data_IF_089985759553
#
_entry.id   IF_089985759553
#
_cell.length_a   1.000
_cell.length_b   1.000
_cell.length_c   1.000
_cell.angle_alpha   90.00
_cell.angle_beta   90.00
_cell.angle_gamma   90.00
#
_symmetry.space_group_name_H-M   'P 1'
#
loop_
_entity.id
_entity.type
_entity.pdbx_description
1 polymer ?
#
# COMPACT_ATOMS: atom_id res chain seq x y z
N UNK A 1 14.91 -12.85 4.83
CA UNK A 1 13.70 -11.98 6.00
C UNK A 1 13.28 -11.34 5.15
N UNK A 2 11.63 -11.97 4.70
CA UNK A 2 11.09 -10.75 3.79
C UNK A 2 10.23 -9.74 4.21
N UNK A 3 10.79 -8.53 4.49
CA UNK A 3 10.76 -7.55 5.63
C UNK A 3 8.98 -7.17 5.61
N UNK A 4 8.77 -7.18 4.32
CA UNK A 4 7.72 -6.76 3.82
C UNK A 4 5.87 -7.90 3.85
N UNK A 5 6.84 -9.15 4.39
CA UNK A 5 5.51 -10.03 4.77
C UNK A 5 4.77 -9.88 5.73
N UNK A 6 6.03 -9.95 6.82
CA UNK A 6 5.79 -9.83 8.25
C UNK A 6 4.75 -8.73 8.57
N UNK A 7 4.62 -7.29 8.11
CA UNK A 7 4.04 -6.72 8.07
C UNK A 7 2.21 -6.78 7.31
N UNK A 8 2.74 -7.17 5.83
CA UNK A 8 0.85 -7.47 5.44
C UNK A 8 0.33 -8.66 6.92
N UNK A 9 0.95 -10.25 7.01
CA UNK A 9 0.79 -11.12 7.44
C UNK A 9 0.16 -10.49 9.41
N UNK A 10 1.21 -9.19 10.00
CA UNK A 10 0.56 -9.14 11.12
C UNK A 10 -0.68 -8.12 11.12
N UNK A 11 -1.02 -7.24 10.11
CA UNK A 11 -2.00 -6.37 9.49
C UNK A 11 -3.50 -7.62 9.43
N UNK A 12 -3.12 -8.75 8.57
CA UNK A 12 -4.16 -9.40 8.33
C UNK A 12 -4.64 -10.14 10.06
N UNK A 13 -3.61 -10.91 10.13
CA UNK A 13 -4.00 -11.46 11.98
C UNK A 13 -5.04 -10.20 12.46
N UNK A 14 -4.48 -9.04 12.63
CA UNK A 14 -4.95 -8.01 13.59
C UNK A 14 -6.21 -8.24 13.07
N UNK A 15 -6.88 -7.57 11.96
CA UNK A 15 -7.93 -6.89 11.48
C UNK A 15 -9.13 -8.33 11.32
N UNK A 16 -8.08 -9.85 11.28
CA UNK A 16 -9.26 -10.90 11.56
C UNK A 16 -9.74 -11.09 12.88
N UNK A 17 -8.62 -10.45 13.77
CA UNK A 17 -8.41 -11.22 15.61
C UNK A 17 -9.90 -9.92 16.02
N UNK A 18 -9.71 -8.47 15.06
CA UNK A 18 -10.93 -7.18 15.61
C UNK A 18 -11.99 -7.83 15.17
N UNK A 19 -12.22 -8.29 13.95
CA UNK A 19 -13.64 -8.90 13.39
C UNK A 19 -14.29 -9.97 14.44
N UNK A 20 -13.38 -10.58 14.68
CA UNK A 20 -13.69 -12.25 15.38
C UNK A 20 -14.06 -11.43 16.98
N UNK A 21 -13.44 -10.36 17.52
CA UNK A 21 -13.97 -10.36 18.60
C UNK A 21 -15.19 -9.16 18.90
N UNK A 22 -15.31 -8.37 17.50
CA UNK A 22 -16.79 -7.99 17.70
C UNK A 22 -18.02 -8.40 16.77
N UNK A 23 -17.73 -10.03 15.96
CA UNK A 23 -18.61 -10.91 15.98
C UNK A 23 -19.03 -11.80 17.38
N UNK A 24 -17.88 -11.38 18.31
CA UNK A 24 -18.35 -12.21 19.56
C UNK A 24 -19.32 -11.51 20.60
N UNK A 25 -19.05 -10.01 20.57
CA UNK A 25 -20.32 -9.18 21.01
C UNK A 25 -21.79 -9.09 20.62
N UNK A 26 -21.68 -9.30 18.99
CA UNK A 26 -22.75 -9.90 18.57
C UNK A 26 -23.76 -10.98 19.02
N UNK A 27 -23.09 -11.95 19.50
CA UNK A 27 -23.26 -13.05 19.66
C UNK A 27 -23.86 -13.32 21.22
N UNK A 28 -22.55 -12.65 21.77
CA UNK A 28 -23.43 -12.44 23.42
C UNK A 28 -23.34 -11.49 24.16
N UNK A 29 -24.00 -10.53 24.82
CA UNK A 29 -23.82 -9.23 25.35
C UNK A 29 -23.30 -9.58 26.87
N UNK A 30 -22.56 -10.42 27.66
CA UNK A 30 -22.27 -10.39 28.78
C UNK A 30 -20.75 -10.65 28.18
N UNK A 31 -19.96 -9.74 28.84
CA UNK A 31 -18.37 -9.15 28.88
C UNK A 31 -17.41 -10.55 29.45
N UNK A 32 -17.57 -11.32 30.29
CA UNK A 32 -17.10 -12.18 31.10
C UNK A 32 -17.39 -13.25 29.71
N UNK A 33 -18.18 -14.05 29.18
CA UNK A 33 -18.25 -14.50 28.36
C UNK A 33 -17.34 -14.66 26.59
N UNK A 34 -17.10 -12.96 26.48
CA UNK A 34 -16.20 -12.78 25.35
C UNK A 34 -15.00 -12.71 25.84
N UNK A 35 -14.44 -12.28 27.11
CA UNK A 35 -13.57 -12.55 27.51
C UNK A 35 -12.88 -14.17 27.89
N UNK A 36 -13.56 -14.76 28.05
CA UNK A 36 -13.76 -16.55 28.22
C UNK A 36 -13.27 -16.85 27.07
N UNK A 37 -13.82 -16.56 25.83
CA UNK A 37 -13.84 -17.02 24.54
C UNK A 37 -12.26 -16.32 24.05
N UNK A 38 -12.18 -15.05 24.29
CA UNK A 38 -10.80 -14.28 24.30
C UNK A 38 -9.74 -15.21 24.06
N UNK A 39 -9.67 -16.06 25.42
CA UNK A 39 -8.53 -16.37 26.02
C UNK A 39 -8.81 -18.19 25.54
N UNK A 40 -9.48 -17.90 24.57
CA UNK A 40 -9.63 -20.11 24.15
C UNK A 40 -8.52 -19.70 22.94
N UNK A 41 -8.18 -20.67 23.07
CA UNK A 41 -6.19 -21.29 22.18
C UNK A 41 -6.91 -21.01 20.78
N UNK A 42 -8.31 -21.90 20.65
CA UNK A 42 -9.02 -21.71 19.43
C UNK A 42 -9.36 -19.67 18.90
N UNK A 43 -9.42 -19.17 19.58
CA UNK A 43 -9.78 -17.69 19.05
C UNK A 43 -8.37 -16.84 18.83
N UNK A 44 -7.70 -17.43 19.20
CA UNK A 44 -5.85 -17.21 19.07
C UNK A 44 -5.73 -17.92 17.41
N UNK A 45 -5.35 -19.07 17.45
CA UNK A 45 -5.49 -19.75 16.21
C UNK A 45 -6.63 -19.42 14.89
N UNK A 46 -7.66 -19.16 15.00
CA UNK A 46 -8.42 -18.90 13.59
C UNK A 46 -8.13 -17.39 13.40
N UNK A 47 -7.63 -16.83 14.62
CA UNK A 47 -7.17 -15.18 13.88
C UNK A 47 -6.05 -15.26 13.57
N UNK A 48 -4.83 -16.26 13.69
CA UNK A 48 -3.66 -16.22 12.80
C UNK A 48 -3.94 -17.39 11.42
N UNK A 49 -4.68 -18.14 11.46
CA UNK A 49 -5.21 -18.95 11.03
C UNK A 49 -5.37 -18.19 9.01
N UNK A 50 -5.36 -17.10 9.29
CA UNK A 50 -5.72 -15.74 7.89
C UNK A 50 -4.43 -15.78 7.04
N UNK A 51 -3.18 -16.01 8.17
CA UNK A 51 -1.85 -15.60 7.43
C UNK A 51 -1.68 -16.95 7.17
N UNK A 52 -1.49 -18.34 7.57
CA UNK A 52 -1.17 -19.38 7.10
C UNK A 52 -1.75 -19.79 5.53
N UNK A 53 -3.17 -19.35 5.10
CA UNK A 53 -3.38 -18.90 3.68
C UNK A 53 -3.18 -17.44 2.79
N UNK A 54 -2.19 -16.84 3.78
CA UNK A 54 -1.04 -15.84 2.41
C UNK A 54 -0.11 -15.95 1.93
N UNK A 55 -0.47 -16.16 0.28
CA UNK A 55 0.72 -16.60 0.18
C UNK A 55 2.22 -16.46 -0.05
N UNK A 56 2.93 -16.96 0.11
CA UNK A 56 4.56 -16.69 0.56
C UNK A 56 5.16 -15.78 -0.44
N UNK A 57 5.47 -14.32 -0.30
CA UNK A 57 6.12 -13.37 -1.30
C UNK A 57 5.50 -12.43 -1.87
N UNK A 58 4.14 -12.22 -1.70
CA UNK A 58 3.07 -11.60 -2.09
C UNK A 58 3.12 -10.10 -0.45
N UNK A 59 3.67 -8.67 -1.29
CA UNK A 59 3.11 -7.90 -0.92
C UNK A 59 2.28 -6.87 -0.81
N UNK A 60 1.61 -6.33 -0.20
CA UNK A 60 0.39 -5.51 -0.75
C UNK A 60 0.41 -4.32 0.74
N UNK A 61 -0.35 -2.95 -0.18
CA UNK A 61 -0.60 -2.06 0.52
C UNK A 61 -1.72 -1.91 1.67
N UNK A 62 -1.13 -1.65 3.13
CA UNK A 62 -1.67 -1.50 4.17
C UNK A 62 -3.59 -1.23 4.37
N UNK A 63 -3.74 -0.25 3.77
CA UNK A 63 -4.75 0.62 3.02
C UNK A 63 -5.37 -0.43 1.44
N UNK A 64 -4.42 -1.62 1.53
CA UNK A 64 -5.83 -2.54 0.14
C UNK A 64 -5.83 -3.39 1.31
N UNK A 65 -5.17 -3.92 1.81
CA UNK A 65 -5.92 -5.18 3.15
C UNK A 65 -7.38 -4.74 3.53
N UNK A 66 -7.67 -3.55 3.88
CA UNK A 66 -9.00 -2.71 4.44
C UNK A 66 -10.43 -2.88 3.41
N UNK A 67 -10.14 -3.01 2.17
CA UNK A 67 -10.99 -2.66 0.77
C UNK A 67 -11.76 -4.30 0.63
N UNK A 68 -11.22 -5.51 1.20
CA UNK A 68 -11.58 -6.75 1.16
C UNK A 68 -12.74 -6.83 1.88
N UNK A 69 -13.73 -7.30 0.98
CA UNK A 69 -15.26 -7.54 1.03
C UNK A 69 -14.96 -8.24 2.48
N UNK A 70 -14.03 -9.05 3.33
CA UNK A 70 -13.70 -9.45 4.87
C UNK A 70 -14.39 -8.58 5.93
N UNK A 71 -13.23 -7.34 5.49
CA UNK A 71 -12.81 -6.43 5.92
C UNK A 71 -14.07 -5.56 6.28
N UNK A 72 -14.03 -5.21 5.02
CA UNK A 72 -15.26 -4.07 4.56
C UNK A 72 -16.55 -4.23 4.91
N UNK A 73 -17.03 -5.85 4.94
CA UNK A 73 -18.50 -5.71 5.58
C UNK A 73 -18.56 -5.84 6.73
N UNK A 74 -17.46 -5.71 8.14
CA UNK A 74 -17.26 -6.40 9.57
C UNK A 74 -16.80 -5.46 10.08
N UNK A 75 -16.14 -4.40 9.67
CA UNK A 75 -15.29 -3.25 10.16
C UNK A 75 -15.54 -1.95 9.64
N UNK A 76 -16.17 -1.16 9.93
CA UNK A 76 -15.88 0.39 9.47
C UNK A 76 -15.10 1.39 10.09
N UNK A 77 -13.67 1.63 8.78
CA UNK A 77 -12.86 2.73 9.60
C UNK A 77 -13.35 3.76 9.95
N UNK A 78 -12.91 4.45 10.96
CA UNK A 78 -13.40 6.00 11.41
C UNK A 78 -12.45 6.98 11.58
N UNK A 79 -11.29 7.04 11.47
CA UNK A 79 -10.41 7.75 11.80
C UNK A 79 -8.81 7.02 11.13
N UNK A 80 -8.15 7.60 10.93
CA UNK A 80 -6.44 7.41 10.47
C UNK A 80 -5.71 8.17 11.16
N UNK A 81 -4.78 8.52 12.20
CA UNK A 81 -3.73 8.95 12.88
C UNK A 81 -2.61 8.69 12.41
N UNK A 82 -1.48 9.36 12.41
CA UNK A 82 0.12 9.52 12.19
C UNK A 82 0.67 10.46 13.34
N UNK A 83 1.53 9.88 14.28
CA UNK A 83 2.17 10.76 14.96
C UNK A 83 3.35 9.51 15.81
N UNK A 84 4.26 9.79 16.71
CA UNK A 84 5.21 9.66 17.08
C UNK A 84 4.62 8.45 18.19
N UNK A 85 4.91 7.38 19.00
CA UNK A 85 4.81 6.63 20.10
C UNK A 85 4.59 7.22 21.35
N UNK A 86 4.08 8.19 21.29
CA UNK A 86 4.65 8.87 23.19
C UNK A 86 3.60 8.64 23.95
N UNK A 87 3.40 8.64 25.60
CA UNK A 87 2.31 7.91 26.24
C UNK A 87 1.04 9.12 25.89
N UNK A 88 1.47 10.67 25.65
CA UNK A 88 0.40 11.25 25.33
C UNK A 88 -0.73 11.35 24.09
N UNK A 89 0.64 10.62 22.91
CA UNK A 89 -0.26 10.33 21.60
C UNK A 89 -1.03 8.98 22.17
N UNK A 90 -0.75 7.91 22.47
CA UNK A 90 -1.79 7.07 22.87
C UNK A 90 -2.61 7.32 23.65
N UNK A 91 -2.63 7.77 24.71
CA UNK A 91 -3.73 8.35 25.51
C UNK A 91 -4.98 9.22 24.72
N UNK A 92 -3.87 9.91 23.73
CA UNK A 92 -5.38 10.80 23.00
C UNK A 92 -6.31 9.40 22.32
N UNK A 93 -5.41 8.88 21.69
CA UNK A 93 -6.08 7.86 20.62
C UNK A 93 -6.89 6.85 21.26
N UNK A 94 -6.54 6.61 22.44
CA UNK A 94 -7.30 5.63 23.27
C UNK A 94 -8.13 6.50 23.88
N UNK A 95 -8.02 7.59 24.32
CA UNK A 95 -9.61 8.65 24.90
C UNK A 95 -10.86 8.38 23.73
N UNK A 96 -10.05 8.93 22.26
CA UNK A 96 -10.98 8.73 20.91
C UNK A 96 -11.69 7.49 21.08
N UNK A 97 -10.97 6.26 21.53
CA UNK A 97 -11.49 5.16 21.34
C UNK A 97 -13.14 5.03 22.52
N UNK A 98 -12.95 5.67 23.42
CA UNK A 98 -14.46 5.97 23.90
C UNK A 98 -15.39 6.95 23.75
N UNK A 99 -14.69 7.59 22.73
CA UNK A 99 -15.52 8.62 22.05
C UNK A 99 -16.55 8.18 20.94
N UNK A 100 -16.86 6.81 21.01
CA UNK A 100 -17.53 5.67 20.29
C UNK A 100 -18.55 5.20 21.14
N UNK A 101 -20.01 5.33 20.78
CA UNK A 101 -21.00 4.77 21.41
C UNK A 101 -21.11 2.95 21.42
N UNK A 102 -20.24 2.67 20.74
CA UNK A 102 -19.99 0.87 21.01
C UNK A 102 -18.29 0.78 21.16
N UNK A 103 -18.15 -0.49 20.92
CA UNK A 103 -16.85 -1.12 21.16
C UNK A 103 -16.03 -0.41 19.73
N UNK A 104 -15.10 -0.24 20.08
CA UNK A 104 -14.16 0.35 19.16
C UNK A 104 -12.95 -0.16 18.84
N UNK A 105 -11.97 -0.18 18.52
CA UNK A 105 -10.52 -1.07 18.00
C UNK A 105 -9.86 0.16 17.66
N UNK A 106 -8.34 -0.04 17.81
CA UNK A 106 -7.48 0.93 16.71
C UNK A 106 -5.71 -0.34 16.52
N UNK A 107 -6.00 -0.18 15.48
CA UNK A 107 -4.67 -0.87 14.63
C UNK A 107 -3.66 0.19 14.87
N UNK A 108 -2.39 -0.46 15.08
CA UNK A 108 -1.20 0.17 15.51
C UNK A 108 -0.56 -0.34 13.93
N UNK A 109 0.11 0.60 13.74
CA UNK A 109 1.51 -0.40 12.81
C UNK A 109 2.06 0.98 12.39
N UNK A 110 3.82 0.41 13.24
CA UNK A 110 5.18 0.32 13.49
C UNK A 110 5.76 -0.04 12.89
N UNK A 111 6.35 -0.04 12.19
CA UNK A 111 7.77 -1.34 11.43
C UNK A 111 8.47 -1.54 12.03
N UNK A 112 8.77 -3.08 12.68
CA UNK A 112 8.18 -4.32 11.98
C UNK A 112 6.66 -4.87 12.91
N UNK A 113 6.21 -3.78 13.79
CA UNK A 113 5.26 -4.09 14.73
C UNK A 113 3.75 -3.70 14.52
N UNK A 114 2.97 -5.16 14.38
CA UNK A 114 1.28 -4.64 14.05
C UNK A 114 0.34 -4.97 14.77
N UNK A 115 -0.17 -4.08 15.70
CA UNK A 115 -1.14 -4.75 17.40
C UNK A 115 -2.16 -4.14 16.74
N UNK A 116 -2.88 -5.28 17.42
CA UNK A 116 -4.71 -4.28 17.52
C UNK A 116 -4.49 -3.78 19.49
N UNK A 117 -5.07 -2.73 19.57
CA UNK A 117 -5.59 -2.20 20.86
C UNK A 117 -7.04 -2.41 20.76
N UNK A 118 -8.39 -2.69 21.45
CA UNK A 118 -10.12 -2.71 21.57
C UNK A 118 -9.90 -2.31 22.63
N UNK A 119 -11.35 -1.05 22.64
CA UNK A 119 -11.95 -0.77 23.81
C UNK A 119 -13.89 -1.97 23.98
N UNK A 120 -13.70 -2.84 24.69
CA UNK A 120 -14.57 -3.40 24.93
C UNK A 120 -15.81 -2.28 25.59
N UNK A 121 -16.75 -2.28 25.48
CA UNK A 121 -17.60 -1.36 26.39
C UNK A 121 -18.50 -2.06 27.00
N UNK A 122 -18.50 -2.08 28.06
CA UNK A 122 -18.82 -2.49 29.54
C UNK A 122 -19.96 -1.98 29.83
N UNK A 123 -21.24 -2.02 29.82
CA UNK A 123 -22.47 -1.67 30.31
C UNK A 123 -22.60 -1.38 31.97
N UNK A 124 -22.32 -2.41 32.61
CA UNK A 124 -22.33 -2.68 33.56
C UNK A 124 -21.00 -2.23 34.55
N UNK A 125 -19.81 -1.66 33.91
CA UNK A 125 -18.72 -1.35 34.83
C UNK A 125 -17.97 -0.22 34.06
N UNK A 126 -16.34 -0.60 34.47
CA UNK A 126 -15.50 0.06 33.40
C UNK A 126 -14.87 -0.63 31.97
N UNK A 127 -14.65 0.27 31.33
CA UNK A 127 -14.45 -0.70 29.71
C UNK A 127 -12.99 -1.55 30.01
N UNK A 128 -13.32 -2.99 28.93
CA UNK A 128 -12.08 -3.53 28.78
C UNK A 128 -11.16 -3.42 27.97
N UNK A 129 -9.68 -2.91 28.22
CA UNK A 129 -9.34 -2.44 26.69
C UNK A 129 -8.39 -4.16 26.58
N UNK A 130 -7.98 -4.33 25.28
CA UNK A 130 -7.63 -5.43 24.69
C UNK A 130 -6.42 -5.29 23.98
N UNK A 131 -5.13 -5.60 24.18
CA UNK A 131 -3.73 -5.60 23.24
C UNK A 131 -3.92 -6.93 22.73
N UNK A 132 -3.78 -7.08 21.40
CA UNK A 132 -3.26 -7.83 20.65
C UNK A 132 -2.30 -7.68 20.14
N UNK A 133 -1.29 -8.79 19.91
CA UNK A 133 0.14 -8.74 19.73
C UNK A 133 0.83 -9.88 18.51
N UNK A 134 0.30 -10.20 17.57
CA UNK A 134 0.41 -11.25 16.57
C UNK A 134 1.72 -11.59 16.79
N UNK A 135 2.82 -11.31 16.79
CA UNK A 135 3.92 -11.30 16.56
C UNK A 135 4.22 -12.78 15.64
N UNK A 136 3.85 -12.72 14.76
CA UNK A 136 4.09 -13.55 13.26
C UNK A 136 5.88 -13.55 12.98
N UNK A 137 6.63 -13.91 13.60
CA UNK A 137 8.01 -14.41 13.45
C UNK A 137 8.50 -15.70 13.50
N UNK A 138 9.08 -16.14 12.69
CA UNK A 138 9.17 -17.86 11.72
C UNK A 138 10.32 -18.79 12.74
N UNK A 139 10.21 -18.23 13.89
CA UNK A 139 10.91 -19.20 15.60
C UNK A 139 9.75 -19.50 16.01
N UNK A 140 9.34 -20.93 16.61
CA UNK A 140 8.29 -21.44 16.75
C UNK A 140 8.07 -21.62 17.94
N UNK A 141 8.12 -20.43 18.84
CA UNK A 141 7.89 -20.56 20.32
C UNK A 141 7.41 -18.81 21.04
N UNK A 142 7.30 -18.53 19.97
CA UNK A 142 6.81 -17.16 21.11
C UNK A 142 5.23 -17.33 20.33
N UNK A 143 4.10 -17.72 20.69
CA UNK A 143 2.72 -17.40 20.70
C UNK A 143 2.26 -16.17 20.54
N UNK A 144 1.27 -15.68 19.94
CA UNK A 144 0.61 -14.39 19.91
C UNK A 144 0.17 -14.12 21.50
N UNK A 145 0.76 -12.60 22.04
CA UNK A 145 -0.02 -12.34 22.96
C UNK A 145 -1.69 -11.36 23.13
N UNK A 146 -1.98 -11.57 24.40
CA UNK A 146 -3.29 -11.00 24.36
C UNK A 146 -2.99 -10.78 26.09
N UNK A 147 -3.29 -9.40 25.98
CA UNK A 147 -3.05 -8.48 27.08
C UNK A 147 -4.55 -7.97 27.43
N UNK A 148 -4.97 -7.87 28.58
CA UNK A 148 -6.24 -7.12 29.55
C UNK A 148 -5.61 -6.19 30.10
N UNK A 149 -6.48 -5.20 30.34
CA UNK A 149 -6.43 -4.06 31.48
C UNK A 149 -7.90 -3.00 31.16
N UNK A 150 -8.10 -2.62 32.86
CA UNK A 150 -9.28 -1.86 32.74
C UNK A 150 -8.78 -0.45 32.51
N UNK A 151 -7.38 -0.10 33.19
CA UNK A 151 -7.03 1.17 33.28
C UNK A 151 -6.08 1.66 31.88
N UNK A 152 -6.59 2.78 31.26
CA UNK A 152 -6.27 3.60 30.28
C UNK A 152 -4.56 3.87 30.70
N UNK A 153 -4.26 4.16 31.98
CA UNK A 153 -2.82 4.55 31.99
C UNK A 153 -2.27 3.22 31.95
N UNK A 154 -2.61 1.86 32.38
CA UNK A 154 -1.93 0.72 32.50
C UNK A 154 -1.49 0.36 30.99
N UNK A 155 -3.02 -0.01 30.24
CA UNK A 155 -2.84 0.55 28.63
C UNK A 155 -1.52 1.21 28.06
N UNK A 156 -2.02 2.60 28.34
CA UNK A 156 -0.70 2.91 27.47
C UNK A 156 0.86 2.77 28.25
N UNK A 157 0.79 2.59 29.22
CA UNK A 157 2.44 2.01 29.68
C UNK A 157 2.58 0.67 28.84
N UNK A 158 1.67 -0.25 28.26
CA UNK A 158 1.90 -1.57 27.69
C UNK A 158 2.59 -1.08 26.21
N UNK A 159 1.31 -0.24 25.41
CA UNK A 159 1.74 -0.07 24.45
C UNK A 159 3.19 0.66 23.94
N UNK A 160 3.36 1.39 24.69
CA UNK A 160 4.68 2.19 24.99
C UNK A 160 5.87 1.36 25.20
N UNK A 161 5.75 -0.07 26.03
CA UNK A 161 6.47 -1.32 25.94
C UNK A 161 6.97 -1.82 25.07
N UNK A 162 5.45 -2.31 24.53
CA UNK A 162 5.46 -2.81 22.90
C UNK A 162 6.20 -1.89 21.45
N UNK A 163 5.85 -0.84 21.78
CA UNK A 163 6.04 0.42 20.76
C UNK A 163 7.20 1.55 21.02
N UNK A 164 8.34 0.94 21.84
CA UNK A 164 9.09 2.76 22.27
C UNK A 164 9.26 3.42 21.21
N UNK A 165 9.25 4.70 22.08
CA UNK A 165 9.70 6.32 21.46
C UNK A 165 11.03 6.04 20.38
N UNK A 166 12.10 5.64 21.05
CA UNK A 166 13.16 5.06 21.25
C UNK A 166 14.11 3.83 20.89
N UNK A 167 14.26 2.87 20.13
CA UNK A 167 14.01 1.69 19.94
C UNK A 167 16.25 1.68 20.16
N UNK A 168 16.51 1.18 21.64
CA UNK A 168 17.38 0.68 22.05
C UNK A 168 18.43 -0.24 20.93
N UNK A 169 19.40 0.19 20.64
CA UNK A 169 20.36 -0.90 19.47
C UNK A 169 20.55 -2.37 20.12
N UNK A 170 19.80 -3.22 19.55
CA UNK A 170 20.18 -4.72 20.19
C UNK A 170 21.44 -4.50 19.68
N UNK A 171 22.27 -5.07 19.95
CA UNK A 171 23.67 -6.06 19.28
C UNK A 171 23.52 -7.24 18.43
N UNK A 172 23.43 -6.96 16.87
CA UNK A 172 23.53 -8.13 16.39
C UNK A 172 22.36 -8.42 15.25
N UNK A 173 21.47 -7.43 14.90
CA UNK A 173 20.55 -7.66 14.39
C UNK A 173 20.67 -6.72 13.11
N UNK A 174 20.06 -7.28 11.84
CA UNK A 174 20.55 -6.29 10.59
C UNK A 174 19.83 -4.94 10.48
N UNK A 175 20.55 -4.33 10.42
CA UNK A 175 20.23 -2.80 10.81
C UNK A 175 18.93 -2.24 10.00
N UNK A 176 17.95 -2.40 10.45
CA UNK A 176 16.64 -1.30 10.34
C UNK A 176 16.63 0.23 10.48
N UNK A 177 17.95 0.24 10.55
CA UNK A 177 18.14 1.47 11.26
C UNK A 177 18.04 3.18 9.88
N UNK A 178 17.19 2.67 8.89
CA UNK A 178 17.31 3.62 7.50
C UNK A 178 16.45 3.76 7.03
N UNK A 179 15.18 3.58 8.05
CA UNK A 179 13.63 3.79 7.79
C UNK A 179 12.84 5.30 7.75
N UNK A 180 13.06 6.18 6.66
CA UNK A 180 12.34 7.61 7.40
C UNK A 180 10.84 7.21 8.38
N UNK A 181 11.03 7.29 9.68
CA UNK A 181 10.02 7.21 10.53
C UNK A 181 10.14 6.91 11.98
N UNK A 182 10.21 7.36 12.77
CA UNK A 182 10.07 7.11 13.90
C UNK A 182 8.65 7.42 14.78
N UNK A 183 7.57 7.36 13.72
CA UNK A 183 6.06 7.63 13.49
C UNK A 183 5.03 6.57 13.98
N UNK A 184 4.11 6.46 14.26
CA UNK A 184 3.52 4.72 14.44
C UNK A 184 1.72 5.23 13.46
N UNK A 185 1.14 4.78 12.92
CA UNK A 185 0.33 4.55 11.99
C UNK A 185 -0.59 4.31 12.80
N UNK A 186 -1.89 4.49 13.24
CA UNK A 186 -2.94 4.34 13.86
C UNK A 186 -4.80 4.21 13.02
N UNK A 187 -4.95 3.27 12.76
CA UNK A 187 -6.60 3.24 11.91
C UNK A 187 -6.98 2.41 13.09
N UNK A 188 -8.71 3.78 13.47
CA UNK A 188 -9.67 3.14 14.67
C UNK A 188 -10.66 2.84 13.70
N UNK A 189 -11.33 1.57 14.33
CA UNK A 189 -12.11 0.68 13.61
C UNK A 189 -13.49 0.22 14.32
N UNK A 190 -14.81 0.75 14.04
CA UNK A 190 -16.13 0.11 14.81
C UNK A 190 -16.76 -0.59 13.91
N UNK A 191 -17.31 -1.84 14.41
CA UNK A 191 -18.15 -3.04 14.27
C UNK A 191 -19.24 -2.05 13.24
N UNK A 192 -19.27 -3.47 12.32
CA UNK A 192 -20.93 -3.10 11.32
C UNK A 192 -21.91 -3.80 11.71
N UNK A 193 -23.03 -3.04 11.51
CA UNK A 193 -24.05 -4.15 11.82
C UNK A 193 -24.04 -5.14 10.59
N UNK A 194 -23.85 -6.85 10.88
CA UNK A 194 -24.32 -7.77 9.91
C UNK A 194 -25.22 -8.27 10.50
N UNK A 195 -25.74 -8.62 9.27
CA UNK A 195 -26.99 -9.33 9.10
C UNK A 195 -26.97 -11.09 9.45
N UNK A 196 -27.77 -11.78 10.66
CA UNK A 196 -27.59 -13.25 10.79
C UNK A 196 -27.48 -14.26 9.59
N UNK A 197 -27.79 -13.89 8.79
CA UNK A 197 -27.74 -15.14 7.44
C UNK A 197 -26.55 -15.24 6.95
N UNK A 198 -24.98 -13.45 6.87
CA UNK A 198 -24.26 -13.68 6.76
C UNK A 198 -23.24 -14.83 7.79
N UNK A 199 -23.35 -15.09 9.15
CA UNK A 199 -22.57 -16.13 9.54
C UNK A 199 -22.02 -17.49 8.74
N UNK A 200 -23.29 -17.90 8.29
CA UNK A 200 -23.13 -18.65 7.31
C UNK A 200 -22.16 -18.95 6.19
N UNK A 201 -22.20 -17.69 5.80
CA UNK A 201 -20.93 -17.85 4.33
C UNK A 201 -19.79 -17.37 4.42
N UNK A 202 -19.59 -17.17 5.66
CA UNK A 202 -17.90 -16.51 6.30
C UNK A 202 -16.85 -16.91 6.57
N UNK A 203 -16.75 -18.82 5.92
CA UNK A 203 -16.06 -19.19 5.34
C UNK A 203 -15.89 -18.80 3.92
N UNK A 204 -16.82 -19.03 3.32
CA UNK A 204 -16.78 -18.75 2.04
C UNK A 204 -16.34 -17.38 1.36
N UNK A 205 -16.97 -16.79 2.12
CA UNK A 205 -16.42 -15.06 2.00
C UNK A 205 -14.72 -15.28 2.56
N UNK A 206 -14.41 -15.35 3.60
CA UNK A 206 -12.86 -15.71 3.64
C UNK A 206 -12.07 -16.08 2.25
N UNK A 207 -12.32 -17.46 2.25
CA UNK A 207 -11.59 -18.04 0.75
C UNK A 207 -11.57 -17.19 -0.26
N UNK A 208 -12.84 -16.94 -0.96
CA UNK A 208 -12.98 -15.47 -1.91
C UNK A 208 -12.38 -14.57 -1.76
N UNK A 209 -12.00 -13.59 -0.54
CA UNK A 209 -11.72 -12.72 -0.20
C UNK A 209 -10.09 -12.29 -0.40
N UNK A 210 -9.55 -13.95 0.45
CA UNK A 210 -8.39 -14.23 0.42
C UNK A 210 -7.62 -14.38 -0.98
N UNK A 211 -8.19 -15.01 -2.03
CA UNK A 211 -8.15 -15.31 -3.97
C UNK A 211 -7.80 -14.09 -3.85
N UNK A 212 -8.92 -13.42 -3.82
CA UNK A 212 -8.95 -11.58 -4.68
C UNK A 212 -7.43 -10.93 -4.41
N UNK A 213 -7.17 -10.76 -2.88
CA UNK A 213 -6.08 -10.33 -2.54
C UNK A 213 -5.07 -10.78 -2.94
N UNK A 214 -4.84 -12.13 -2.89
CA UNK A 214 -3.59 -12.77 -3.58
C UNK A 214 -3.61 -12.34 -4.85
N UNK A 215 -4.47 -12.06 -6.00
CA UNK A 215 -4.55 -12.05 -7.15
C UNK A 215 -4.44 -10.30 -7.25
N UNK A 216 -5.02 -9.73 -6.37
CA UNK A 216 -4.27 -8.34 -6.09
C UNK A 216 -3.34 -7.83 -6.25
N UNK A 217 -2.53 -8.74 -5.08
CA UNK A 217 -0.79 -8.58 -4.59
C UNK A 217 0.18 -9.24 -6.31
N UNK A 218 -0.66 -10.14 -6.78
CA UNK A 218 0.39 -10.55 -7.78
C UNK A 218 -0.34 -9.83 -8.95
N UNK A 219 -0.90 -9.11 -9.33
CA UNK A 219 -1.19 -8.19 -10.28
C UNK A 219 -0.01 -6.67 -9.94
N UNK A 220 -0.06 -6.59 -8.61
CA UNK A 220 0.45 -5.45 -8.16
C UNK A 220 2.25 -5.67 -8.29
N UNK A 221 2.49 -7.08 -8.16
CA UNK A 221 4.13 -7.51 -8.44
C UNK A 221 4.56 -7.40 -9.59
N UNK A 222 3.71 -8.05 -10.57
CA UNK A 222 3.61 -8.24 -12.12
C UNK A 222 3.68 -6.82 -12.49
N UNK A 223 2.72 -5.74 -12.36
CA UNK A 223 3.21 -4.48 -12.97
C UNK A 223 4.28 -3.80 -11.90
N UNK A 224 4.50 -3.92 -11.08
CA UNK A 224 6.31 -3.49 -10.74
C UNK A 224 7.26 -3.99 -11.71
N UNK A 225 7.30 -5.29 -11.72
CA UNK A 225 7.74 -5.93 -12.64
C UNK A 225 7.79 -5.36 -14.42
N UNK A 226 7.03 -5.42 -14.69
CA UNK A 226 6.60 -4.60 -15.82
C UNK A 226 7.31 -3.39 -15.82
N UNK A 227 6.70 -2.67 -15.42
CA UNK A 227 7.71 -1.15 -14.86
C UNK A 227 9.47 -1.33 -15.33
N UNK A 228 10.00 -2.33 -14.53
CA UNK A 228 11.51 -2.14 -14.47
C UNK A 228 12.02 -2.94 -15.66
N UNK A 229 11.10 -4.01 -16.35
CA UNK A 229 11.50 -4.35 -17.61
C UNK A 229 11.04 -3.36 -18.67
N UNK A 230 10.45 -2.46 -18.56
CA UNK A 230 10.10 -1.07 -19.51
C UNK A 230 11.29 0.06 -19.25
N UNK A 231 11.63 0.08 -18.46
CA UNK A 231 12.48 1.02 -18.12
C UNK A 231 13.75 0.76 -18.70
N UNK A 232 14.46 -0.98 -18.04
CA UNK A 232 15.81 -0.95 -18.80
C UNK A 232 15.82 -1.66 -20.09
N UNK A 233 14.65 -1.98 -20.84
CA UNK A 233 14.99 -2.24 -22.44
C UNK A 233 14.42 -0.81 -22.99
N UNK A 234 14.10 0.37 -22.57
CA UNK A 234 14.18 1.47 -22.72
C UNK A 234 16.03 2.29 -23.13
N UNK A 235 16.18 1.72 -21.79
CA UNK A 235 17.78 1.70 -21.48
C UNK A 235 19.12 1.10 -22.22
N UNK A 236 18.25 -0.16 -22.61
CA UNK A 236 19.58 -0.60 -23.75
C UNK A 236 19.17 0.02 -25.23
N UNK A 237 17.72 0.09 -25.68
CA UNK A 237 17.34 0.93 -26.99
C UNK A 237 18.16 2.02 -26.97
N UNK A 238 18.51 3.48 -25.68
CA UNK A 238 19.16 4.22 -26.04
C UNK A 238 20.60 3.90 -26.43
N UNK A 239 21.03 2.52 -25.30
CA UNK A 239 22.56 2.54 -25.56
C UNK A 239 22.79 1.44 -26.64
N UNK A 240 21.96 1.11 -27.65
CA UNK A 240 22.25 0.30 -29.19
C UNK A 240 22.39 1.29 -29.89
N UNK A 241 21.20 2.65 -29.73
CA UNK A 241 21.24 3.70 -30.78
C UNK A 241 22.61 4.63 -30.61
N UNK A 242 22.96 4.52 -29.44
CA UNK A 242 24.53 5.37 -29.35
C UNK A 242 25.76 4.61 -30.14
N UNK A 243 25.78 3.50 -29.40
CA UNK A 243 26.71 2.22 -30.01
C UNK A 243 26.51 2.48 -31.76
N UNK A 244 25.56 2.19 -32.01
CA UNK A 244 25.43 2.63 -33.68
C UNK A 244 25.58 3.74 -34.15
N UNK A 245 25.61 5.08 -33.64
CA UNK A 245 26.37 6.16 -34.06
C UNK A 245 27.85 6.36 -34.14
N UNK A 246 28.14 5.83 -32.34
CA UNK A 246 29.72 6.14 -32.60
C UNK A 246 30.23 4.48 -34.28
N UNK A 247 29.30 4.19 -34.28
CA UNK A 247 29.66 2.83 -35.35
C UNK A 247 29.90 3.71 -36.67
N UNK A 248 28.43 4.23 -36.75
CA UNK A 248 28.49 5.38 -38.00
C UNK A 248 29.70 6.15 -38.06
N UNK A 249 30.22 7.05 -37.46
CA UNK A 249 31.19 7.89 -37.40
C UNK A 249 32.58 7.12 -37.48
N UNK A 250 32.52 6.13 -36.87
CA UNK A 250 33.75 5.59 -37.16
C UNK A 250 34.11 4.74 -38.67
N UNK A 251 32.82 4.22 -39.52
CA UNK A 251 32.57 3.98 -40.58
C UNK A 251 33.42 4.92 -41.10
N UNK A 252 32.61 6.74 -40.91
CA UNK A 252 33.13 8.07 -41.96
C UNK A 252 34.36 8.29 -41.37
N UNK A 253 34.89 7.66 -40.62
CA UNK A 253 36.30 8.21 -40.25
C UNK A 253 37.36 7.34 -41.35
N UNK A 254 36.95 5.88 -41.06
CA UNK A 254 37.61 5.11 -41.96
C UNK A 254 37.48 5.49 -43.31
N UNK A 255 36.43 5.75 -44.27
CA UNK A 255 36.13 5.89 -45.82
C UNK A 255 37.31 7.57 -45.84
N UNK A 256 37.45 8.51 -44.87
CA UNK A 256 37.73 9.60 -45.20
C UNK A 256 39.27 9.41 -45.24
N UNK A 257 40.22 8.26 -44.37
CA UNK A 257 41.60 8.06 -44.20
C UNK A 257 41.52 6.34 -44.95
N UNK A 258 40.65 6.44 -46.57
CA UNK A 258 40.97 5.00 -47.73
C UNK A 258 42.22 5.08 -47.56
N UNK A 259 43.13 3.52 -48.20
CA UNK A 259 43.70 2.87 -47.82
C UNK A 259 44.75 3.68 -49.01
N UNK A 260 45.87 3.71 -48.17
CA UNK A 260 47.11 4.34 -49.08
C UNK A 260 47.41 2.93 -50.09
N UNK A 261 48.26 3.54 -51.25
CA UNK A 261 48.24 2.55 -52.47
C UNK A 261 49.28 1.81 -51.96
N UNK A 262 49.47 0.47 -51.99
CA UNK A 262 50.81 -0.27 -52.00
C UNK A 262 51.13 -0.11 -53.53
N UNK A 263 52.21 0.17 -53.27
CA UNK A 263 53.34 0.18 -54.78
C UNK A 263 53.93 -1.03 -54.44
N UNK A 264 53.88 -2.03 -55.22
CA UNK A 264 54.32 -3.13 -56.33
C UNK A 264 55.20 -3.43 -55.62
N UNK A 265 55.15 -5.10 -56.02
CA UNK A 265 56.22 -5.77 -56.38
C UNK A 265 56.73 -6.70 -55.69
N UNK A 266 56.41 -8.08 -55.65
CA UNK A 266 56.84 -9.56 -55.77
C UNK A 266 58.63 -9.88 -55.15
N UNK A 267 58.86 -11.18 -54.39
CA UNK A 267 58.94 -12.67 -54.55
C UNK A 267 59.83 -13.05 -55.36
N UNK A 268 60.31 -13.85 -54.49
CA UNK A 268 61.39 -15.14 -54.16
C UNK A 268 62.63 -14.95 -54.01
N UNK A 269 63.43 -15.79 -53.44
CA UNK A 269 64.70 -16.31 -52.98
C UNK A 269 65.12 -17.08 -52.08
N UNK A 270 65.07 -18.25 -51.63
CA UNK A 270 65.46 -18.96 -50.64
C UNK A 270 66.97 -19.22 -50.44
N UNK A 271 67.21 -19.98 -49.46
CA UNK A 271 68.64 -20.55 -48.88
C UNK A 271 69.48 -19.67 -48.03
N UNK A 272 69.74 -19.88 -46.92
CA UNK A 272 69.85 -20.82 -46.19
C UNK A 272 71.39 -21.01 -45.15
N UNK A 273 71.19 -21.17 -44.12
CA UNK A 273 71.96 -21.59 -43.09
C UNK A 273 72.11 -21.07 -42.02
N UNK A 274 71.42 -21.33 -40.68
CA UNK A 274 72.52 -21.32 -38.91
C UNK A 274 73.35 -21.88 -38.89
N UNK A 275 74.41 -21.85 -38.11
CA UNK A 275 73.65 -22.22 -36.81
C UNK A 275 74.45 -20.78 -35.62
N UNK A 276 73.59 -21.19 -34.50
CA UNK A 276 72.80 -21.75 -33.18
C UNK A 276 72.82 -21.45 -31.77
N UNK A 277 72.03 -21.51 -30.96
CA UNK A 277 71.56 -21.10 -29.39
C UNK A 277 71.09 -20.24 -29.39
N UNK A 278 70.06 -20.26 -28.29
CA UNK A 278 69.01 -21.16 -27.61
C UNK A 278 68.01 -20.98 -27.14
N UNK A 279 67.20 -21.92 -27.67
CA UNK A 279 65.67 -22.78 -26.65
C UNK A 279 64.75 -21.98 -25.83
N UNK A 280 63.62 -21.66 -25.79
CA UNK A 280 62.48 -22.60 -26.50
C UNK A 280 61.12 -21.93 -25.03
N UNK A 281 60.05 -21.01 -25.45
CA UNK A 281 58.72 -21.61 -25.94
C UNK A 281 58.31 -22.32 -24.91
N UNK A 282 57.12 -22.36 -24.63
CA UNK A 282 55.44 -22.48 -24.83
C UNK A 282 54.43 -22.11 -24.33
N UNK A 283 53.34 -21.36 -24.70
CA UNK A 283 51.87 -21.32 -24.54
C UNK A 283 51.53 -21.14 -23.21
N UNK A 284 49.96 -20.23 -23.15
CA UNK A 284 49.26 -20.92 -22.32
C UNK A 284 47.27 -20.21 -23.14
N UNK A 285 47.12 -21.22 -23.63
CA UNK A 285 45.17 -20.33 -23.76
C UNK A 285 44.11 -21.19 -22.32
N UNK A 286 43.55 -20.19 -22.08
CA UNK A 286 41.94 -20.85 -21.47
C UNK A 286 41.91 -21.22 -20.15
N UNK A 287 41.32 -20.40 -19.28
CA UNK A 287 40.51 -20.64 -17.94
C UNK A 287 40.20 -21.64 -17.18
N UNK A 288 39.19 -21.29 -15.91
CA UNK A 288 39.11 -20.76 -14.81
C UNK A 288 39.10 -21.19 -13.49
N UNK A 289 38.82 -20.86 -12.27
CA UNK A 289 38.78 -21.25 -11.30
C UNK A 289 39.49 -21.11 -10.10
N UNK A 290 40.23 -20.18 -9.06
CA UNK A 290 40.04 -20.35 -7.76
C UNK A 290 40.06 -19.37 -7.08
N UNK A 291 39.34 -19.00 -6.04
CA UNK A 291 39.12 -19.01 -4.16
C UNK A 291 40.83 -18.11 -3.59
N UNK A 292 40.54 -17.02 -3.40
CA UNK A 292 40.92 -16.44 -2.08
C UNK A 292 41.48 -17.15 -1.00
N UNK A 293 42.61 -17.15 -0.68
CA UNK A 293 43.04 -17.60 0.58
C UNK A 293 43.41 -16.99 2.04
N UNK A 294 42.73 -17.26 3.36
CA UNK A 294 43.32 -17.13 4.18
C UNK A 294 44.81 -17.22 4.83
N UNK A 295 45.25 -16.36 5.23
CA UNK A 295 46.56 -16.85 6.28
C UNK A 295 46.32 -16.17 7.51
N UNK A 296 46.19 -16.64 8.66
CA UNK A 296 46.78 -16.50 9.51
C UNK A 296 48.05 -16.62 10.23
N UNK A 297 48.35 -15.15 10.96
CA UNK A 297 49.83 -15.52 11.45
C UNK A 297 49.81 -15.72 13.47
N UNK A 298 50.74 -16.33 13.92
CA UNK A 298 50.31 -16.36 15.86
C UNK A 298 51.68 -15.76 15.95
N UNK A 299 51.22 -14.83 17.28
CA UNK A 299 51.81 -15.33 18.48
C UNK A 299 52.78 -14.26 18.89
N UNK A 300 53.22 -13.35 20.06
CA UNK A 300 53.54 -14.00 21.40
C UNK A 300 53.78 -12.90 22.34
N UNK A 301 52.68 -13.11 23.33
CA UNK A 301 53.04 -12.36 24.89
C UNK A 301 54.25 -12.08 25.67
N UNK A 302 55.21 -11.30 26.31
CA UNK A 302 54.75 -11.29 27.50
C UNK A 302 54.05 -10.11 28.13
N UNK A 303 53.84 -10.13 29.72
CA UNK A 303 53.41 -9.45 30.65
C UNK A 303 54.55 -8.59 31.12
N UNK A 304 54.52 -7.63 31.99
CA UNK A 304 53.94 -6.79 32.96
C UNK A 304 54.63 -5.51 32.63
N UNK A 305 54.20 -4.33 34.39
CA UNK A 305 52.83 -3.72 34.22
C UNK A 305 52.78 -2.42 34.72
N UNK A 306 51.99 -1.65 35.06
CA UNK A 306 51.56 -0.41 36.27
C UNK A 306 52.63 0.68 35.79
N UNK A 307 52.08 2.11 35.96
CA UNK A 307 52.08 3.50 35.82
C UNK A 307 51.40 4.45 35.66
N UNK A 308 50.88 5.39 36.59
CA UNK A 308 50.03 6.29 36.19
C UNK A 308 50.61 7.42 35.47
N UNK A 309 49.66 8.68 35.12
CA UNK A 309 50.00 10.06 34.78
C UNK A 309 50.07 10.81 33.52
N UNK A 310 48.79 11.43 33.16
CA UNK A 310 48.69 12.58 32.80
C UNK A 310 49.58 13.58 32.03
N UNK A 311 49.55 13.51 30.87
CA UNK A 311 50.13 15.11 30.15
C UNK A 311 49.57 15.20 28.83
N UNK A 312 48.83 16.52 29.09
CA UNK A 312 47.89 17.08 28.21
C UNK A 312 48.83 17.66 26.78
N UNK A 313 48.46 17.17 25.88
CA UNK A 313 48.87 17.96 24.53
C UNK A 313 48.38 17.90 23.55
N UNK A 314 48.04 18.96 23.57
CA UNK A 314 47.26 19.59 22.79
C UNK A 314 47.85 19.46 20.98
N UNK A 315 47.29 18.51 20.49
CA UNK A 315 47.42 18.30 18.84
C UNK A 315 46.30 18.77 17.98
N UNK A 316 46.82 19.84 17.58
CA UNK A 316 46.10 20.42 16.07
C UNK A 316 46.01 19.40 15.19
N UNK A 317 44.71 18.65 15.22
CA UNK A 317 44.35 18.51 13.77
C UNK A 317 44.04 18.92 12.90
N UNK A 318 45.04 19.00 11.84
CA UNK A 318 44.80 19.20 10.33
C UNK A 318 43.58 18.49 10.02
N UNK A 319 42.68 18.55 9.87
CA UNK A 319 41.33 18.17 9.36
C UNK A 319 41.50 17.34 7.73
N UNK A 320 42.32 16.46 7.99
CA UNK A 320 42.16 15.42 6.65
C UNK A 320 40.51 15.72 6.85
N UNK A 321 40.08 15.97 5.36
CA UNK A 321 38.55 15.63 5.08
C UNK A 321 38.20 14.14 4.31
N UNK A 322 38.11 13.21 5.39
CA UNK A 322 37.55 11.96 4.85
C UNK A 322 36.73 12.45 3.24
N UNK A 323 37.29 12.09 2.47
CA UNK A 323 36.93 11.45 1.30
C UNK A 323 35.18 11.16 1.05
N UNK A 324 34.94 10.11 2.16
CA UNK A 324 33.91 9.16 2.15
C UNK A 324 32.65 10.27 2.45
N UNK A 325 33.67 10.84 3.35
CA UNK A 325 32.07 11.85 4.16
C UNK A 325 31.64 13.24 3.14
N UNK A 326 32.51 13.48 2.21
CA UNK A 326 32.30 14.53 1.06
C UNK A 326 31.66 13.95 0.29
N UNK A 327 32.03 12.88 -0.02
CA UNK A 327 30.90 11.51 -1.07
C UNK A 327 29.83 11.95 -0.75
N UNK A 328 29.31 11.60 0.58
CA UNK A 328 28.18 10.79 1.40
C UNK A 328 27.04 12.47 1.36
N UNK A 329 27.76 13.75 1.46
CA UNK A 329 27.10 14.61 1.64
C UNK A 329 26.61 15.03 0.37
N UNK A 330 27.86 15.22 -0.92
CA UNK A 330 27.34 15.36 -2.09
C UNK A 330 25.60 14.27 -2.28
N UNK A 331 25.49 13.16 -2.30
CA UNK A 331 24.96 12.22 -2.27
C UNK A 331 23.65 12.40 -1.80
N UNK A 332 23.64 12.95 -0.74
CA UNK A 332 22.78 13.33 0.28
C UNK A 332 21.66 14.41 -0.24
N UNK A 333 23.06 15.67 -0.57
CA UNK A 333 22.40 16.83 -1.48
C UNK A 333 21.61 16.69 -2.61
N UNK A 334 22.21 15.51 -3.56
CA UNK A 334 21.07 15.07 -4.89
C UNK A 334 19.88 14.73 -3.90
N UNK A 335 19.79 13.90 -3.09
CA UNK A 335 18.44 12.82 -2.91
C UNK A 335 17.45 14.31 -2.12
N UNK A 336 17.93 15.62 -1.39
CA UNK A 336 16.99 16.15 -0.94
C UNK A 336 16.55 17.28 -2.13
N UNK A 337 17.78 17.12 -2.83
CA UNK A 337 16.96 17.98 -4.15
C UNK A 337 16.17 16.94 -5.09
N UNK A 338 16.34 15.82 -5.24
CA UNK A 338 15.04 14.59 -5.74
C UNK A 338 13.92 15.17 -5.40
N UNK A 339 13.81 14.77 -3.97
CA UNK A 339 12.58 14.75 -3.18
C UNK A 339 11.66 16.28 -2.98
N UNK A 340 12.48 17.32 -2.93
CA UNK A 340 11.89 18.43 -2.93
C UNK A 340 11.11 18.43 -4.24
N UNK A 341 11.83 18.29 -5.57
CA UNK A 341 11.27 17.96 -7.15
C UNK A 341 10.08 17.22 -7.59
N UNK A 342 10.27 15.74 -6.47
CA UNK A 342 9.11 14.69 -6.50
C UNK A 342 7.84 15.62 -5.66
N UNK A 343 8.71 16.14 -4.39
CA UNK A 343 7.04 16.80 -3.78
C UNK A 343 6.33 17.97 -4.99
N UNK A 344 7.40 18.42 -5.02
CA UNK A 344 6.79 20.06 -6.35
C UNK A 344 6.25 18.95 -7.35
N UNK A 345 6.32 17.58 -7.97
CA UNK A 345 5.46 17.25 -8.76
C UNK A 345 4.29 16.49 -8.19
N UNK A 346 4.04 16.25 -7.35
CA UNK A 346 3.30 15.86 -6.77
C UNK A 346 2.40 16.41 -6.29
N UNK A 347 2.60 17.68 -5.86
CA UNK A 347 1.39 18.53 -5.46
C UNK A 347 0.96 19.10 -6.99
N UNK A 348 1.32 19.16 -7.85
CA UNK A 348 0.77 19.82 -9.34
C UNK A 348 0.25 18.58 -9.45
N UNK A 349 0.08 17.62 -9.39
CA UNK A 349 -0.47 16.85 -9.69
C UNK A 349 -2.08 16.34 -8.93
N UNK A 350 -1.88 17.20 -7.50
CA UNK A 350 -2.89 16.72 -6.47
C UNK A 350 -3.95 18.12 -7.09
N UNK A 351 -3.53 19.04 -7.73
CA UNK A 351 -3.94 20.57 -8.02
C UNK A 351 -5.06 20.41 -9.10
N UNK A 352 -4.21 19.28 -9.89
CA UNK A 352 -5.19 18.56 -10.73
C UNK A 352 -6.05 17.40 -11.05
N UNK A 353 -5.95 16.94 -10.09
CA UNK A 353 -6.74 15.80 -9.84
C UNK A 353 -8.03 15.93 -9.83
N UNK A 354 -9.09 15.62 -10.07
CA UNK A 354 -10.76 15.72 -10.33
C UNK A 354 -11.40 15.20 -9.07
N UNK A 355 -11.76 16.08 -8.27
CA UNK A 355 -13.03 15.82 -6.84
C UNK A 355 -13.39 14.67 -7.59
N UNK A 356 -13.45 13.88 -6.57
CA UNK A 356 -14.76 12.20 -6.81
C UNK A 356 -15.58 12.17 -5.77
N UNK A 357 -16.97 12.30 -6.24
CA UNK A 357 -18.08 12.36 -5.52
C UNK A 357 -18.93 10.37 -6.25
N UNK A 358 -19.54 10.37 -4.78
CA UNK A 358 -20.32 9.03 -4.27
C UNK A 358 -21.90 8.71 -5.36
N UNK A 359 -22.07 8.62 -5.92
CA UNK A 359 -23.46 7.82 -6.64
C UNK A 359 -24.48 7.27 -5.73
N UNK A 360 -25.54 7.78 -5.18
CA UNK A 360 -26.62 7.19 -4.31
C UNK A 360 -26.93 6.23 -4.78
N UNK A 361 -26.91 5.87 -6.34
CA UNK A 361 -27.55 4.40 -6.34
C UNK A 361 -26.88 3.78 -6.85
N UNK A 362 -25.82 3.66 -7.56
CA UNK A 362 -25.34 2.39 -7.78
C UNK A 362 -23.87 1.90 -6.66
N UNK A 363 -23.77 2.99 -5.59
CA UNK A 363 -22.73 3.17 -4.81
C UNK A 363 -21.47 2.50 -5.24
N UNK A 364 -20.69 3.88 -6.80
CA UNK A 364 -19.45 3.62 -7.30
C UNK A 364 -19.00 5.67 -7.26
N UNK A 365 -18.14 5.29 -7.38
CA UNK A 365 -17.32 6.68 -7.20
C UNK A 365 -16.37 7.34 -8.64
N UNK A 366 -17.41 8.35 -8.98
CA UNK A 366 -17.13 9.32 -10.50
C UNK A 366 -16.93 10.21 -9.99
N UNK A 367 -15.69 11.12 -11.18
CA UNK A 367 -15.66 12.49 -11.24
C UNK A 367 -16.48 13.39 -10.94
N UNK A 368 -16.37 14.71 -10.24
CA UNK A 368 -17.39 15.07 -10.19
C UNK A 368 -17.98 15.87 -11.73
N UNK A 369 -17.28 16.33 -12.45
CA UNK A 369 -17.29 16.46 -13.81
C UNK A 369 -18.55 15.66 -14.36
N UNK A 370 -18.89 14.51 -14.29
CA UNK A 370 -19.96 13.42 -14.84
C UNK A 370 -20.80 13.10 -13.80
N UNK A 371 -21.06 14.11 -12.69
CA UNK A 371 -22.34 13.73 -12.00
C UNK A 371 -23.42 14.51 -12.43
N UNK A 372 -24.31 13.84 -12.76
CA UNK A 372 -25.92 14.20 -13.05
C UNK A 372 -26.41 15.07 -11.67
N UNK A 373 -26.85 16.30 -11.90
CA UNK A 373 -26.98 17.17 -11.16
C UNK A 373 -28.95 17.16 -11.22
N UNK A 374 -29.43 17.58 -10.80
CA UNK A 374 -31.51 17.33 -10.85
C UNK A 374 -31.17 18.60 -10.04
N UNK A 375 -31.53 19.61 -10.76
CA UNK A 375 -31.82 21.21 -10.46
C UNK A 375 -32.89 21.49 -9.72
N UNK A 376 -33.98 20.62 -9.68
CA UNK A 376 -35.16 20.43 -8.86
C UNK A 376 -34.89 20.58 -7.07
N UNK A 377 -33.79 19.55 -7.07
CA UNK A 377 -33.74 19.01 -5.56
C UNK A 377 -32.31 18.70 -5.14
N UNK A 378 -31.52 19.24 -6.36
CA UNK A 378 -29.94 19.46 -5.89
C UNK A 378 -29.19 17.79 -5.96
N UNK A 379 -29.75 16.42 -6.08
CA UNK A 379 -29.13 15.17 -6.34
C UNK A 379 -28.46 15.06 -7.39
N UNK A 380 -27.34 14.43 -6.73
CA UNK A 380 -26.19 14.43 -7.90
C UNK A 380 -26.33 12.40 -7.89
N UNK A 381 -26.20 12.05 -9.59
CA UNK A 381 -26.44 10.55 -9.89
C UNK A 381 -25.44 10.48 -10.67
N UNK A 382 -24.84 9.11 -10.77
CA UNK A 382 -24.03 9.15 -12.09
C UNK A 382 -24.79 9.01 -13.24
N UNK A 383 -24.19 8.97 -14.85
CA UNK A 383 -24.82 9.36 -15.72
C UNK A 383 -25.41 8.13 -16.33
N UNK A 384 -24.98 7.10 -16.24
CA UNK A 384 -25.43 5.94 -16.03
C UNK A 384 -27.24 5.56 -15.57
N UNK A 385 -26.76 6.01 -13.96
CA UNK A 385 -27.83 5.49 -13.36
C UNK A 385 -29.32 6.31 -13.27
N UNK A 386 -28.82 7.86 -14.32
CA UNK A 386 -29.11 8.72 -14.66
C UNK A 386 -30.52 8.32 -15.59
N UNK A 387 -29.60 8.28 -16.84
CA UNK A 387 -29.67 7.58 -18.18
C UNK A 387 -31.02 6.19 -17.83
N UNK A 388 -30.16 5.09 -17.15
CA UNK A 388 -31.02 4.14 -17.12
C UNK A 388 -32.57 3.92 -16.53
N UNK A 389 -32.55 4.97 -15.63
CA UNK A 389 -33.97 5.14 -14.70
C UNK A 389 -34.96 6.12 -15.63
N UNK A 390 -34.54 6.97 -16.74
CA UNK A 390 -35.24 8.36 -17.34
C UNK A 390 -35.55 7.06 -18.34
N UNK A 391 -35.44 6.14 -19.03
CA UNK A 391 -35.25 5.55 -20.43
C UNK A 391 -36.32 4.60 -19.39
N UNK A 392 -35.97 4.00 -18.37
CA UNK A 392 -37.22 2.62 -17.82
C UNK A 392 -38.59 3.65 -17.42
N UNK A 393 -38.40 4.37 -17.55
CA UNK A 393 -40.14 5.63 -16.96
C UNK A 393 -40.30 6.03 -18.38
N UNK A 394 -39.53 6.49 -18.87
CA UNK A 394 -40.01 7.02 -20.79
C UNK A 394 -40.92 5.11 -20.90
N UNK A 395 -40.29 4.51 -21.30
CA UNK A 395 -40.88 2.65 -21.29
C UNK A 395 -42.02 2.69 -21.20
N UNK A 396 -42.07 2.41 -19.40
CA UNK A 396 -43.21 2.77 -18.86
C UNK A 396 -44.55 3.90 -18.73
N UNK A 397 -44.08 4.96 -19.83
CA UNK A 397 -45.10 6.00 -20.14
C UNK A 397 -45.71 6.41 -18.57
N UNK A 398 -44.37 6.86 -17.57
CA UNK A 398 -44.74 7.27 -16.49
C UNK A 398 -44.33 8.74 -16.91
N UNK A 399 -44.77 10.03 -16.61
CA UNK A 399 -44.81 11.30 -16.50
C UNK A 399 -45.67 12.12 -15.41
N UNK A 400 -44.96 12.87 -14.29
CA UNK A 400 -43.68 13.02 -14.41
C UNK A 400 -42.56 12.58 -14.21
N UNK A 401 -41.30 11.90 -14.31
CA UNK A 401 -40.18 11.50 -13.79
C UNK A 401 -39.49 12.11 -12.17
N UNK A 402 -39.77 11.28 -12.21
CA UNK A 402 -39.15 11.92 -10.20
C UNK A 402 -38.07 11.80 -9.99
N UNK A 403 -37.49 12.24 -9.41
CA UNK A 403 -35.41 11.96 -8.82
C UNK A 403 -35.77 10.96 -8.21
N UNK A 404 -34.87 9.84 -8.74
CA UNK A 404 -34.87 8.12 -7.88
C UNK A 404 -34.71 8.54 -6.18
N UNK A 405 -33.19 9.25 -6.05
CA UNK A 405 -33.32 9.63 -4.61
C UNK A 405 -33.95 9.88 -3.51
N UNK A 406 -34.65 10.90 -4.25
CA UNK A 406 -36.27 11.72 -3.73
C UNK A 406 -37.31 10.71 -3.62
N UNK A 407 -37.15 9.44 -4.85
CA UNK A 407 -38.35 8.66 -3.99
C UNK A 407 -38.08 7.81 -3.23
N UNK A 408 -36.53 7.39 -3.10
CA UNK A 408 -36.39 6.27 -2.31
C UNK A 408 -35.97 7.02 -0.08
N UNK A 409 -36.76 8.40 -0.27
CA UNK A 409 -36.66 9.11 0.81
C UNK A 409 -38.10 9.54 1.08
N UNK A 410 -39.05 8.85 1.54
CA UNK A 410 -40.36 8.57 2.36
C UNK A 410 -40.51 10.31 3.17
N UNK A 411 -39.13 10.59 3.53
CA UNK A 411 -39.46 11.84 4.29
C UNK A 411 -39.83 13.55 3.46
N UNK A 412 -39.45 13.17 2.25
CA UNK A 412 -39.67 13.97 1.25
C UNK A 412 -41.14 14.39 0.72
N UNK A 413 -41.64 15.42 0.65
CA UNK A 413 -43.23 15.72 0.41
C UNK A 413 -43.23 15.85 -1.21
N UNK A 414 -42.19 16.88 -1.63
CA UNK A 414 -41.57 17.02 -2.74
C UNK A 414 -40.60 16.49 -3.59
N UNK A 415 -40.85 15.46 -4.12
CA UNK A 415 -39.64 14.99 -4.77
C UNK A 415 -39.11 15.77 -6.21
N UNK A 416 -37.92 15.65 -6.21
CA UNK A 416 -37.37 16.91 -7.80
C UNK A 416 -37.91 15.90 -8.84
N UNK A 417 -38.22 16.69 -9.93
CA UNK A 417 -38.98 16.68 -10.85
C UNK A 417 -37.09 16.29 -12.23
N UNK A 418 -37.05 15.28 -13.02
CA UNK A 418 -36.15 15.53 -14.30
C UNK A 418 -36.64 16.35 -15.41
N UNK A 419 -35.97 17.32 -15.94
CA UNK A 419 -36.14 18.20 -16.77
C UNK A 419 -36.06 17.53 -18.41
N UNK A 420 -37.19 17.93 -19.22
CA UNK A 420 -36.84 17.78 -20.58
C UNK A 420 -35.12 18.14 -21.28
N UNK A 421 -33.98 19.09 -20.74
CA UNK A 421 -33.18 19.69 -21.43
C UNK A 421 -32.24 18.17 -20.72
N UNK A 422 -32.47 17.79 -19.42
CA UNK A 422 -31.76 16.60 -18.67
C UNK A 422 -31.64 15.47 -19.44
N UNK A 423 -33.00 15.11 -20.25
CA UNK A 423 -33.18 13.67 -20.59
C UNK A 423 -32.33 13.84 -22.12
N UNK A 424 -32.33 14.88 -22.60
CA UNK A 424 -31.66 15.36 -23.93
C UNK A 424 -29.96 15.31 -23.58
N UNK A 425 -29.56 15.58 -22.47
CA UNK A 425 -28.18 15.89 -22.33
C UNK A 425 -27.67 14.37 -21.80
N UNK A 426 -28.52 13.37 -21.17
CA UNK A 426 -28.48 11.92 -20.91
C UNK A 426 -27.85 11.00 -22.09
N UNK A 427 -28.40 11.25 -23.05
CA UNK A 427 -28.50 10.48 -23.91
C UNK A 427 -28.74 9.30 -24.88
N UNK A 428 -30.50 9.45 -24.25
CA UNK A 428 -31.45 8.83 -24.62
C UNK A 428 -31.33 8.57 -25.77
N UNK A 429 -32.43 7.49 -26.30
CA UNK A 429 -32.36 7.46 -27.98
C UNK A 429 -33.41 8.52 -28.46
N UNK A 430 -33.65 8.14 -29.84
CA UNK A 430 -34.40 9.10 -30.92
C UNK A 430 -35.72 9.12 -30.48
N UNK A 431 -36.38 7.44 -30.30
CA UNK A 431 -37.09 6.91 -30.03
C UNK A 431 -37.97 7.40 -28.92
N UNK A 432 -37.25 7.43 -27.81
CA UNK A 432 -37.35 7.20 -26.40
C UNK A 432 -37.49 8.97 -26.07
N UNK A 433 -36.59 9.96 -26.64
CA UNK A 433 -37.02 10.95 -26.88
C UNK A 433 -38.12 11.83 -27.51
N UNK A 434 -38.71 11.10 -27.91
CA UNK A 434 -40.01 11.64 -29.21
C UNK A 434 -40.88 10.95 -28.42
N UNK A 435 -40.79 10.01 -27.18
CA UNK A 435 -42.25 8.99 -26.15
C UNK A 435 -41.77 10.36 -25.07
N UNK A 436 -40.67 10.83 -24.42
CA UNK A 436 -41.10 11.58 -23.35
C UNK A 436 -41.63 13.27 -23.99
N UNK A 437 -41.10 13.67 -25.34
CA UNK A 437 -41.95 14.66 -25.81
C UNK A 437 -43.57 14.89 -26.10
N UNK A 438 -43.89 13.48 -26.23
CA UNK A 438 -45.41 13.13 -26.43
C UNK A 438 -45.78 12.97 -24.64
N UNK A 439 -45.32 12.87 -23.85
CA UNK A 439 -45.70 12.37 -22.50
C UNK A 439 -45.84 13.51 -22.03
N UNK A 440 -44.53 14.67 -22.64
CA UNK A 440 -44.88 16.32 -21.94
C UNK A 440 -45.63 17.14 -22.60
N UNK A 441 -46.01 16.83 -23.97
CA UNK A 441 -47.54 17.35 -24.55
C UNK A 441 -48.86 17.02 -23.86
N UNK A 442 -48.71 15.82 -23.96
CA UNK A 442 -49.89 15.30 -23.19
C UNK A 442 -50.39 16.22 -21.85
N UNK A 443 -49.56 16.65 -21.19
CA UNK A 443 -49.85 17.02 -19.72
C UNK A 443 -50.50 17.88 -19.65
N UNK A 444 -50.20 18.79 -21.03
CA UNK A 444 -51.34 20.16 -21.47
C UNK A 444 -52.15 19.81 -22.43
N UNK A 445 -52.51 18.88 -23.08
CA UNK A 445 -53.32 17.89 -24.19
C UNK A 445 -54.77 17.85 -22.92
N UNK A 446 -56.12 18.31 -24.06
CA UNK A 446 -57.42 17.89 -23.32
C UNK A 446 -58.35 17.16 -24.11
N UNK A 447 -58.41 16.33 -23.75
CA UNK A 447 -59.43 15.36 -24.86
C UNK A 447 -60.64 15.59 -25.30
N UNK A 448 -60.86 15.87 -26.29
CA UNK A 448 -62.03 16.98 -27.02
C UNK A 448 -63.04 15.59 -27.87
N UNK A 449 -63.47 14.92 -27.21
CA UNK A 449 -64.92 14.14 -27.95
C UNK A 449 -65.67 14.70 -28.46
N UNK A 450 -65.42 14.95 -29.88
CA UNK A 450 -66.16 15.04 -30.94
C UNK A 450 -67.65 14.24 -30.69
N UNK A 451 -69.30 14.52 -29.99
CA UNK A 451 -69.90 13.72 -29.92
C UNK A 451 -71.03 13.45 -31.76
N UNK A 452 -71.12 12.38 -32.38
CA UNK A 452 -71.80 12.94 -33.38
C UNK A 452 -73.13 12.95 -33.04
#
# INVERSE_FOLDING_TARGET
INREKDITAGVLSVLNFTRIVFGLENNSSLLSDIIGSLHAEETIEKSLAICHRWPDGLHIKVEEVYRIPLFERSLKRVSTKYSKPTPDWFTTVLEDLKTADSSAAIVLTRYPEVIACLRLCNVAGPDVFVIFNPRPTSDQQQAANLTFNTSLAQTVQRLCGILPEKHDPVQGGPNWRTLPGGHCYGDTFVPRAISHDAQALEDSLLTSSLAALSLQAELSALQRENQILTTENRLLENSVVKFEEELREEKIKAERFGPSPATGKTAWGAVGDSPTSQRTTTTREIDPDREFPHHSSTGKTPRRPFGDSSASQRTTTTHEIDPDLEFARSLQANFDAEDIERQYQTDQLLRTAQRRYHCGICLDDFPEDDAVHIDSCGHDICRDCARGHVCTKIDERRFPVLCPVCMADHTNPNPGTVSGLLVQLLGVSEEQYKTWEEMEMAQFSILVNCRK
#
